data_IF_497406526916
#
_entry.id   IF_497406526916
#
_cell.length_a   1.000
_cell.length_b   1.000
_cell.length_c   1.000
_cell.angle_alpha   90.00
_cell.angle_beta   90.00
_cell.angle_gamma   90.00
#
_symmetry.space_group_name_H-M   'P 1'
#
loop_
_entity.id
_entity.type
_entity.pdbx_description
1 polymer ?
#
# COMPACT_ATOMS: atom_id res chain seq x y z
N UNK A 1 2.79 -24.63 -3.27
CA UNK A 1 1.55 -24.47 -2.48
C UNK A 1 0.65 -25.30 -2.59
N UNK A 2 0.12 -26.28 -1.94
CA UNK A 2 -0.33 -27.74 -1.98
C UNK A 2 -2.18 -27.53 -1.48
N UNK A 3 -2.95 -28.00 -2.44
CA UNK A 3 -4.66 -28.05 -1.75
C UNK A 3 -4.67 -28.04 0.11
N UNK A 4 -5.02 -27.26 0.54
CA UNK A 4 -5.26 -27.86 1.82
C UNK A 4 -4.03 -26.64 3.00
N UNK A 5 -3.27 -26.33 2.34
CA UNK A 5 -2.13 -25.37 2.96
C UNK A 5 -2.68 -24.22 3.73
N UNK A 6 -2.69 -24.52 5.01
CA UNK A 6 -3.21 -23.49 6.10
C UNK A 6 -1.91 -22.06 6.25
N UNK A 7 -1.97 -21.34 5.96
CA UNK A 7 -0.50 -20.54 5.81
C UNK A 7 -0.63 -19.38 7.04
N UNK A 8 -0.18 -19.70 8.19
CA UNK A 8 -0.20 -18.56 9.09
C UNK A 8 0.69 -17.38 9.02
N UNK A 9 0.11 -16.73 9.02
CA UNK A 9 0.45 -15.18 8.41
C UNK A 9 1.05 -14.57 10.18
N UNK A 10 2.56 -14.13 9.44
CA UNK A 10 3.32 -13.99 11.30
C UNK A 10 2.08 -12.77 11.77
N UNK A 11 2.05 -11.57 10.84
CA UNK A 11 1.85 -10.32 11.08
C UNK A 11 0.39 -10.78 11.86
N UNK A 12 -0.01 -9.99 12.69
CA UNK A 12 -1.48 -10.03 13.55
C UNK A 12 -2.81 -9.04 13.08
N UNK A 13 -3.59 -9.98 12.85
CA UNK A 13 -4.66 -9.27 11.77
C UNK A 13 -4.58 -7.79 12.75
N UNK A 14 -4.37 -7.29 14.02
CA UNK A 14 -3.66 -6.28 15.05
C UNK A 14 -3.23 -5.21 14.14
N UNK A 15 -2.27 -5.93 13.61
CA UNK A 15 -0.99 -4.69 12.72
C UNK A 15 -1.67 -3.68 12.17
N UNK A 16 -0.88 -2.88 12.09
CA UNK A 16 -1.52 -1.64 10.85
C UNK A 16 -1.00 -2.54 9.45
N UNK A 17 -1.69 -2.49 8.65
CA UNK A 17 -1.79 -2.64 7.15
C UNK A 17 -1.05 -1.66 6.67
N UNK A 18 0.11 -1.92 5.30
CA UNK A 18 0.50 -0.84 4.31
C UNK A 18 -1.02 -0.89 3.19
N UNK A 19 -0.94 -0.19 2.52
CA UNK A 19 -2.19 0.26 1.52
C UNK A 19 -1.30 1.16 0.50
N UNK A 20 -0.92 -0.35 -0.61
CA UNK A 20 -0.42 0.13 -1.90
C UNK A 20 -1.12 0.71 -2.96
N UNK A 21 -0.53 1.53 -3.99
CA UNK A 21 -1.38 1.76 -4.87
C UNK A 21 0.10 2.11 -5.77
N UNK A 22 -0.29 1.67 -6.84
CA UNK A 22 0.67 0.75 -8.01
C UNK A 22 1.94 0.65 -7.59
N UNK A 23 2.16 -0.39 -6.44
CA UNK A 23 3.23 -0.93 -5.79
C UNK A 23 4.00 0.19 -5.12
N UNK A 24 3.26 1.44 -5.02
CA UNK A 24 3.93 2.57 -3.98
C UNK A 24 3.06 2.28 -2.76
N UNK A 25 3.72 2.21 -1.01
CA UNK A 25 3.09 2.34 0.15
C UNK A 25 2.48 3.57 -0.09
N UNK A 26 1.52 4.23 -0.02
CA UNK A 26 0.57 5.76 0.06
C UNK A 26 0.44 5.47 1.31
N UNK A 27 0.43 4.64 2.73
CA UNK A 27 -0.28 4.83 3.89
C UNK A 27 -0.58 3.78 4.41
N UNK A 28 -1.16 3.66 5.89
CA UNK A 28 -1.26 2.67 6.61
C UNK A 28 -2.37 2.71 7.31
N UNK A 29 -3.82 1.67 7.31
CA UNK A 29 -4.36 1.63 7.70
C UNK A 29 -4.71 0.51 8.73
N UNK A 30 -5.79 0.08 9.65
CA UNK A 30 -5.95 -0.53 10.57
C UNK A 30 -7.42 -1.90 9.67
N UNK A 31 -7.45 -2.96 9.76
CA UNK A 31 -8.80 -3.85 9.64
C UNK A 31 -10.01 -4.03 10.47
N UNK A 32 -10.91 -3.15 10.15
CA UNK A 32 -12.02 -2.96 11.17
C UNK A 32 -13.12 -3.39 9.88
N UNK A 33 -13.72 -4.35 11.15
CA UNK A 33 -15.02 -5.55 10.75
C UNK A 33 -16.11 -5.30 11.04
N UNK A 34 -17.30 -4.57 10.25
CA UNK A 34 -18.41 -3.48 10.54
C UNK A 34 -19.57 -4.80 10.29
N UNK A 35 -20.29 -5.51 10.93
CA UNK A 35 -21.15 -6.35 10.88
C UNK A 35 -20.59 -7.41 9.90
N UNK A 36 -21.45 -7.52 9.05
CA UNK A 36 -20.49 -8.64 7.55
C UNK A 36 -19.79 -8.20 6.88
N UNK A 37 -19.62 -6.49 7.00
CA UNK A 37 -18.56 -5.62 5.78
C UNK A 37 -17.14 -6.26 6.35
N UNK A 38 -15.85 -5.71 5.56
CA UNK A 38 -14.69 -5.32 5.87
C UNK A 38 -14.61 -4.11 5.58
N UNK A 39 -13.37 -3.75 6.35
CA UNK A 39 -13.38 -2.20 5.96
C UNK A 39 -11.55 -2.28 6.41
N UNK A 40 -11.05 -0.76 5.56
CA UNK A 40 -9.69 -0.44 5.74
C UNK A 40 -9.82 0.85 6.53
N UNK A 41 -9.34 0.97 8.19
CA UNK A 41 -9.77 2.67 8.80
C UNK A 41 -8.18 3.17 8.64
N UNK A 42 -8.37 4.38 7.67
CA UNK A 42 -7.11 4.98 7.42
C UNK A 42 -6.24 5.79 8.44
N UNK A 43 -5.20 5.46 8.85
CA UNK A 43 -4.73 6.19 10.26
C UNK A 43 -3.60 7.01 9.45
N UNK A 44 -2.92 6.29 8.70
CA UNK A 44 -2.19 8.15 8.08
C UNK A 44 -1.74 7.68 6.58
N UNK A 45 -2.37 8.95 5.88
CA UNK A 45 -1.75 9.12 4.26
C UNK A 45 -0.38 8.81 3.91
N UNK A 46 0.21 8.81 3.41
CA UNK A 46 1.87 9.29 3.03
C UNK A 46 1.73 11.12 2.19
N UNK A 47 2.99 11.73 1.86
CA UNK A 47 2.49 12.72 1.34
C UNK A 47 1.82 12.61 0.22
N UNK A 48 0.72 13.90 -0.01
CA UNK A 48 0.24 14.17 -1.26
C UNK A 48 0.65 13.87 -2.71
N UNK A 49 2.26 14.03 -2.68
CA UNK A 49 3.32 13.87 -3.88
C UNK A 49 3.45 12.24 -4.01
N UNK A 50 3.77 11.95 -2.99
CA UNK A 50 4.37 10.19 -3.37
C UNK A 50 2.31 9.83 -4.35
N UNK A 51 1.67 9.87 -3.37
CA UNK A 51 0.34 9.60 -4.17
C UNK A 51 -0.21 9.73 -5.27
N UNK A 52 0.02 11.08 -5.90
CA UNK A 52 0.05 11.55 -7.36
C UNK A 52 1.08 10.69 -7.99
N UNK A 53 2.36 10.72 -7.61
CA UNK A 53 3.25 9.87 -8.21
C UNK A 53 2.75 8.39 -8.17
N UNK A 54 1.94 7.74 -7.30
CA UNK A 54 0.89 6.36 -7.15
C UNK A 54 0.56 6.25 -8.08
N UNK A 55 -0.68 7.61 -8.41
CA UNK A 55 -1.76 7.60 -9.55
C UNK A 55 -1.31 7.81 -10.76
N UNK A 56 -0.53 8.53 -11.28
CA UNK A 56 0.32 8.85 -12.33
C UNK A 56 0.70 8.21 -13.18
N UNK A 57 0.89 7.80 -14.53
CA UNK A 57 1.90 7.45 -14.98
C UNK A 57 3.34 7.12 -14.68
N UNK A 58 3.97 6.18 -14.27
CA UNK A 58 5.66 6.05 -13.68
C UNK A 58 6.56 7.41 -14.35
N UNK A 59 6.59 8.32 -13.87
CA UNK A 59 7.59 9.54 -14.29
C UNK A 59 8.69 9.08 -13.48
N UNK A 60 9.60 7.92 -13.61
CA UNK A 60 10.70 7.50 -14.09
C UNK A 60 11.48 8.92 -14.03
N UNK A 61 11.85 9.63 -13.01
CA UNK A 61 13.18 10.79 -13.57
C UNK A 61 14.04 10.51 -14.09
N UNK A 62 13.96 10.61 -15.70
CA UNK A 62 15.14 10.36 -16.65
C UNK A 62 16.21 11.32 -15.83
N UNK A 63 17.26 11.28 -15.34
CA UNK A 63 18.17 11.62 -15.37
C UNK A 63 18.88 12.85 -16.42
N UNK A 64 18.17 13.63 -16.72
CA UNK A 64 18.78 14.77 -17.60
C UNK A 64 20.28 14.73 -17.94
N UNK A 65 20.90 14.20 -18.86
CA UNK A 65 22.26 14.57 -18.94
C UNK A 65 22.24 15.98 -19.13
N UNK A 66 23.48 16.39 -18.38
CA UNK A 66 23.88 17.79 -18.36
C UNK A 66 24.78 17.68 -19.68
N UNK A 67 23.80 18.77 -20.53
CA UNK A 67 24.45 19.45 -21.70
C UNK A 67 25.60 19.75 -22.10
N UNK A 68 26.75 19.38 -23.16
CA UNK A 68 27.87 20.02 -22.93
C UNK A 68 28.06 21.71 -23.18
#
# INVERSE_FOLDING_TARGET
LSHGSIIELAKRSDEELEILVNNRVIGRGEVVKVGENFGIRVIRTGQIEERIDALGPAVHPTPVPAAP
#
